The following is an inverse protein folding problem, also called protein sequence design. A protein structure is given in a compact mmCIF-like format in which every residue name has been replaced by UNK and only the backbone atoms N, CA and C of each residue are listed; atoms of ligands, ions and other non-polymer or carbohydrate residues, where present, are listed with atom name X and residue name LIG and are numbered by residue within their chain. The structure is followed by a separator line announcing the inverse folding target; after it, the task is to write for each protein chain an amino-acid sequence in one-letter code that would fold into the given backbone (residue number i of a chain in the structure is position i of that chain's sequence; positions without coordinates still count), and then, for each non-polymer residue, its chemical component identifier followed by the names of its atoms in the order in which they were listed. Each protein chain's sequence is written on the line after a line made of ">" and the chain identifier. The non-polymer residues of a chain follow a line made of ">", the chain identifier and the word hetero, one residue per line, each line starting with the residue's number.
data_IF_464178566890
#
_entry.id   IF_464178566890
#
_cell.length_a   1.000
_cell.length_b   1.000
_cell.length_c   1.000
_cell.angle_alpha   90.00
_cell.angle_beta   90.00
_cell.angle_gamma   90.00
#
_symmetry.space_group_name_H-M   'P 1'
#
loop_
_entity.id
_entity.type
_entity.pdbx_description
1 polymer ?
#
# COMPACT_ATOMS: atom_id res chain seq x y z
N UNK A 1 -15.30 7.67 10.70
CA UNK A 1 -14.83 6.65 11.45
C UNK A 1 -14.15 5.85 10.27
N UNK A 2 -13.45 5.20 10.96
CA UNK A 2 -12.27 4.35 10.32
C UNK A 2 -12.60 2.95 10.53
N UNK A 3 -12.49 1.72 10.15
CA UNK A 3 -12.79 0.53 10.58
C UNK A 3 -12.43 -0.77 9.45
N UNK A 4 -10.90 -0.93 10.08
CA UNK A 4 -10.80 -2.35 9.22
C UNK A 4 -11.06 -3.15 9.04
N UNK A 5 -11.49 -3.65 8.11
CA UNK A 5 -12.53 -4.84 7.61
C UNK A 5 -11.53 -6.32 7.69
N UNK A 6 -10.36 -5.86 6.70
CA UNK A 6 -9.30 -7.69 6.81
C UNK A 6 -7.99 -7.17 5.89
N UNK A 7 -7.34 -7.78 5.54
CA UNK A 7 -6.15 -8.02 4.59
C UNK A 7 -5.48 -9.13 4.05
N UNK A 8 -4.66 -9.07 3.44
CA UNK A 8 -4.11 -9.85 3.06
C UNK A 8 -2.77 -9.49 2.37
N UNK A 9 -2.17 -10.64 1.73
CA UNK A 9 -0.70 -10.13 1.07
C UNK A 9 -0.58 -11.24 -0.12
N UNK A 10 0.08 -11.04 -1.39
CA UNK A 10 0.47 -12.25 -2.48
C UNK A 10 1.44 -11.58 -3.17
N UNK A 11 1.89 -12.49 -3.84
CA UNK A 11 3.35 -12.49 -4.59
C UNK A 11 2.70 -12.17 -6.48
N UNK A 12 3.89 -11.31 -6.86
CA UNK A 12 3.74 -10.97 -8.48
C UNK A 12 4.53 -10.62 -8.50
N UNK A 13 4.67 -10.77 -9.82
CA UNK A 13 5.57 -10.13 -10.87
C UNK A 13 6.20 -9.10 -11.99
N UNK A 14 6.86 -8.56 -11.73
CA UNK A 14 6.56 -7.11 -12.78
C UNK A 14 7.13 -7.68 -14.38
N UNK A 15 7.05 -6.43 -15.21
CA UNK A 15 7.54 -6.88 -16.66
C UNK A 15 8.55 -7.00 -16.54
N UNK A 16 9.68 -6.91 -15.91
CA UNK A 16 11.06 -7.34 -15.92
C UNK A 16 11.44 -8.80 -15.23
N UNK A 17 10.18 -8.72 -14.72
CA UNK A 17 10.41 -10.49 -13.80
C UNK A 17 11.19 -10.04 -12.74
N UNK A 18 10.65 -8.97 -12.12
CA UNK A 18 11.27 -8.88 -10.39
C UNK A 18 10.37 -9.16 -9.39
N UNK A 19 10.07 -9.73 -8.59
CA UNK A 19 9.05 -10.66 -7.75
C UNK A 19 8.73 -8.86 -6.75
N UNK A 20 7.45 -9.09 -6.80
CA UNK A 20 6.87 -7.71 -6.24
C UNK A 20 5.71 -8.42 -5.24
N UNK A 21 5.55 -7.75 -4.00
CA UNK A 21 4.54 -7.86 -2.92
C UNK A 21 3.12 -6.88 -3.15
N UNK A 22 2.07 -7.08 -3.53
CA UNK A 22 0.77 -6.90 -3.12
C UNK A 22 0.48 -6.86 -2.04
N UNK A 23 0.09 -5.89 -1.10
CA UNK A 23 -0.34 -5.66 0.34
C UNK A 23 -2.20 -5.36 0.25
N UNK A 24 -3.03 -5.96 0.17
CA UNK A 24 -4.91 -5.90 -0.14
C UNK A 24 -5.27 -5.29 1.41
N UNK A 25 -6.11 -4.72 1.41
CA UNK A 25 -6.70 -3.73 2.67
C UNK A 25 -8.16 -3.91 2.67
N UNK A 26 -9.37 -4.26 3.00
CA UNK A 26 -10.29 -3.67 2.76
C UNK A 26 -10.73 -3.10 3.86
N UNK A 27 -11.27 -1.60 3.74
CA UNK A 27 -11.97 -0.57 4.82
C UNK A 27 -13.00 -0.18 4.66
N UNK A 28 -13.21 0.32 5.64
CA UNK A 28 -14.84 1.50 5.43
C UNK A 28 -14.21 2.67 6.22
N UNK A 29 -14.41 3.77 5.38
CA UNK A 29 -14.44 5.40 6.24
C UNK A 29 -15.75 6.51 5.44
N UNK A 30 -16.24 6.61 6.57
CA UNK A 30 -17.37 7.30 6.60
C UNK A 30 -18.39 6.72 5.86
N UNK A 31 -18.48 5.89 6.13
CA UNK A 31 -19.97 4.69 4.96
C UNK A 31 -18.96 3.63 3.68
N UNK A 32 -18.20 4.69 3.24
CA UNK A 32 -17.35 4.23 2.13
C UNK A 32 -16.68 3.10 2.38
N UNK A 33 -16.83 1.68 1.87
CA UNK A 33 -16.17 0.45 2.02
C UNK A 33 -15.21 0.57 0.69
N UNK A 34 -14.19 0.33 0.55
CA UNK A 34 -12.77 0.21 -0.04
C UNK A 34 -12.21 -0.97 -0.41
N UNK A 35 -11.87 -1.71 -0.96
CA UNK A 35 -10.64 -2.16 -1.40
C UNK A 35 -9.22 -1.55 -2.09
N UNK A 36 -8.00 -1.31 -1.24
CA UNK A 36 -7.21 -0.94 -1.37
C UNK A 36 -5.94 -1.89 -1.65
N UNK A 37 -5.32 -1.56 -2.83
CA UNK A 37 -3.64 -2.47 -2.96
C UNK A 37 -2.74 -1.37 -2.70
N UNK A 38 -1.51 -1.76 -2.21
CA UNK A 38 -0.12 -1.46 -2.13
C UNK A 38 0.61 -2.59 -2.62
N UNK A 39 1.12 -2.25 -4.40
CA UNK A 39 2.04 -3.12 -4.59
C UNK A 39 4.03 -2.48 -4.14
N UNK A 40 4.07 -3.25 -3.59
CA UNK A 40 5.90 -3.25 -2.87
C UNK A 40 6.84 -3.83 -4.19
N UNK A 41 7.66 -2.76 -4.34
CA UNK A 41 9.01 -3.19 -5.22
C UNK A 41 10.66 -3.11 -4.57
N UNK A 42 11.16 -3.38 -5.54
CA UNK A 42 13.01 -2.75 -5.38
C UNK A 42 12.98 -1.87 -6.14
N UNK A 43 13.46 -0.70 -5.90
CA UNK A 43 13.81 0.27 -6.71
C UNK A 43 15.30 0.88 -6.11
N UNK A 44 15.91 1.58 -7.60
CA UNK A 44 16.91 1.99 -7.11
C UNK A 44 18.33 1.39 -6.20
N UNK A 45 18.93 1.85 -5.27
CA UNK A 45 19.69 0.93 -4.42
C UNK A 45 19.22 -0.06 -3.72
N UNK A 46 18.11 -1.64 -4.33
CA UNK A 46 17.63 -2.08 -3.68
C UNK A 46 16.29 -1.51 -2.18
N UNK A 47 15.91 -0.12 -2.56
CA UNK A 47 14.71 0.25 -1.40
C UNK A 47 13.38 -0.10 -1.67
N UNK A 48 13.27 -0.85 -0.50
CA UNK A 48 11.96 -1.61 -0.62
C UNK A 48 10.30 -0.06 -0.69
N UNK A 49 10.21 0.46 -1.70
CA UNK A 49 9.01 1.31 -1.94
C UNK A 49 7.37 0.94 -2.31
N UNK A 50 6.53 1.18 -1.48
CA UNK A 50 4.81 0.79 -2.24
C UNK A 50 4.63 1.59 -2.69
N UNK A 51 3.56 1.38 -3.32
CA UNK A 51 2.69 2.71 -4.24
C UNK A 51 1.54 1.98 -4.37
N UNK A 52 0.46 3.05 -4.68
CA UNK A 52 -0.99 2.97 -4.84
C UNK A 52 -1.61 4.18 -5.88
N UNK A 53 -2.59 4.03 -6.22
CA UNK A 53 -2.86 5.06 -7.24
C UNK A 53 -4.39 5.23 -6.84
N UNK A 54 -4.78 6.44 -6.77
CA UNK A 54 -6.16 6.39 -6.21
C UNK A 54 -6.95 6.91 -7.26
N UNK A 55 -8.18 5.76 -6.76
CA UNK A 55 -9.37 5.68 -7.95
C UNK A 55 -10.11 6.96 -8.33
N UNK A 56 -10.23 7.17 -9.68
CA UNK A 56 -10.89 7.76 -10.33
C UNK A 56 -12.70 7.89 -10.84
N UNK A 57 -12.82 7.28 -9.92
CA UNK A 57 -14.69 6.48 -10.11
C UNK A 57 -14.50 6.11 -8.55
N UNK A 58 -13.89 6.23 -7.56
CA UNK A 58 -14.46 5.92 -6.02
C UNK A 58 -15.40 7.47 -6.30
N UNK A 59 -16.20 7.04 -4.62
CA UNK A 59 -17.14 8.17 -4.63
C UNK A 59 -16.27 9.70 -3.78
N UNK A 60 -16.26 10.65 -4.21
CA UNK A 60 -15.20 11.97 -4.41
C UNK A 60 -14.25 11.58 -5.15
N UNK A 61 -13.92 11.18 -6.21
CA UNK A 61 -13.25 10.97 -6.94
C UNK A 61 -11.31 10.48 -6.05
N UNK A 62 -10.38 11.04 -7.29
CA UNK A 62 -9.16 10.64 -6.95
C UNK A 62 -8.80 11.93 -5.35
N UNK A 63 -9.13 12.96 -5.21
CA UNK A 63 -8.55 13.54 -3.91
C UNK A 63 -9.25 12.39 -2.65
N UNK A 64 -11.06 12.67 -2.63
CA UNK A 64 -11.50 11.54 -1.63
C UNK A 64 -10.95 10.00 -1.42
N UNK A 65 -10.46 9.49 -2.48
CA UNK A 65 -9.73 8.29 -2.26
C UNK A 65 -8.54 8.02 -1.84
N UNK A 66 -7.59 8.95 -2.29
CA UNK A 66 -6.24 9.29 -1.64
C UNK A 66 -6.70 9.46 0.10
N UNK A 67 -7.58 10.38 0.34
CA UNK A 67 -7.67 10.66 1.74
C UNK A 67 -8.02 10.10 2.73
N UNK A 68 -9.38 9.06 2.46
CA UNK A 68 -9.83 7.97 2.93
C UNK A 68 -8.58 7.25 2.79
N UNK A 69 -8.20 6.58 1.87
CA UNK A 69 -6.73 5.53 1.80
C UNK A 69 -5.50 6.21 2.98
N UNK A 70 -5.08 7.18 2.82
CA UNK A 70 -4.07 8.02 4.02
C UNK A 70 -4.82 7.67 5.06
N UNK A 71 -5.92 7.92 5.16
CA UNK A 71 -6.95 8.24 6.80
C UNK A 71 -6.54 6.39 7.64
N UNK A 72 -7.14 5.89 6.44
CA UNK A 72 -6.49 4.17 6.79
C UNK A 72 -5.59 3.72 7.20
N UNK A 73 -4.68 4.13 6.54
CA UNK A 73 -2.84 3.76 6.97
C UNK A 73 -2.80 4.47 8.26
N UNK A 74 -3.05 5.88 8.47
CA UNK A 74 -3.16 6.07 9.81
C UNK A 74 -3.50 5.42 10.85
N UNK A 75 -4.66 4.86 10.47
CA UNK A 75 -5.21 4.45 11.56
C UNK A 75 -4.46 3.14 12.60
N UNK A 76 -3.84 2.45 10.76
CA UNK A 76 -3.05 1.66 11.41
C UNK A 76 -1.67 1.45 11.97
N UNK A 77 -1.15 2.79 11.36
CA UNK A 77 0.31 3.27 11.97
C UNK A 77 0.45 4.43 12.79
N UNK A 78 -0.22 5.33 12.85
CA UNK A 78 -0.29 6.42 13.15
C UNK A 78 0.84 7.45 11.94
N UNK A 79 1.09 6.96 11.06
CA UNK A 79 1.53 7.97 10.21
C UNK A 79 1.29 7.81 8.90
N UNK A 80 0.93 8.82 7.82
CA UNK A 80 0.26 8.73 6.94
C UNK A 80 1.59 8.44 5.35
N UNK A 81 1.13 7.93 4.54
CA UNK A 81 1.71 7.68 3.10
C UNK A 81 2.03 8.99 2.53
N UNK A 82 3.20 9.08 1.84
CA UNK A 82 3.60 10.47 1.21
C UNK A 82 2.42 10.99 -0.01
N UNK A 83 1.81 11.41 -0.44
CA UNK A 83 0.96 11.73 -1.42
C UNK A 83 1.92 12.43 -2.44
N UNK A 84 1.58 12.16 -3.56
CA UNK A 84 2.21 12.99 -4.79
C UNK A 84 1.08 13.13 -5.60
N UNK A 85 0.83 14.19 -6.46
CA UNK A 85 0.15 14.25 -7.45
C UNK A 85 0.38 14.37 -8.70
N UNK A 86 1.09 13.97 -9.50
CA UNK A 86 1.53 13.32 -11.07
C UNK A 86 0.74 15.05 -11.80
N UNK A 87 1.07 15.25 -13.23
CA UNK A 87 1.06 16.27 -14.12
C UNK A 87 -0.31 15.93 -14.99
N UNK A 88 -0.15 14.48 -15.05
CA UNK A 88 -1.78 13.84 -15.43
C UNK A 88 -3.03 13.36 -14.90
N UNK A 89 -2.70 13.96 -13.70
CA UNK A 89 -4.43 14.10 -12.77
C UNK A 89 -4.06 12.90 -11.98
N UNK A 90 -3.40 11.83 -11.96
CA UNK A 90 -3.21 10.91 -10.90
C UNK A 90 -2.91 11.43 -9.68
N UNK A 91 -3.57 10.55 -8.89
CA UNK A 91 -2.54 10.88 -7.37
C UNK A 91 -1.81 9.56 -6.77
N UNK A 92 -0.51 9.46 -6.35
CA UNK A 92 0.15 8.42 -6.27
C UNK A 92 0.72 8.61 -4.41
N UNK A 93 -0.16 7.70 -3.69
CA UNK A 93 0.41 7.29 -2.14
C UNK A 93 1.24 6.30 -2.68
N UNK A 94 2.61 7.02 -2.09
CA UNK A 94 3.96 6.26 -1.76
C UNK A 94 4.25 5.89 -0.11
N UNK A 95 4.56 4.12 0.24
CA UNK A 95 5.02 3.44 1.32
C UNK A 95 6.71 3.61 0.85
N UNK A 96 7.19 3.87 2.13
CA UNK A 96 8.60 3.35 2.64
C UNK A 96 8.66 2.23 3.49
N UNK A 97 9.92 2.03 3.59
CA UNK A 97 10.16 0.91 4.27
C UNK A 97 9.49 0.61 5.94
N UNK A 98 9.71 2.17 6.22
CA UNK A 98 8.77 1.87 7.65
C UNK A 98 7.27 1.68 7.50
N UNK A 99 7.00 1.90 6.51
CA UNK A 99 5.43 1.21 6.45
C UNK A 99 5.54 -0.14 6.01
N UNK A 100 6.16 -0.86 5.58
CA UNK A 100 6.42 -2.06 5.43
C UNK A 100 6.79 -2.93 6.45
N UNK A 101 7.45 -2.58 7.62
CA UNK A 101 8.06 -2.49 8.88
C UNK A 101 7.20 -2.87 9.49
N UNK A 102 5.75 -1.90 9.83
CA UNK A 102 4.84 -2.42 10.32
C UNK A 102 3.68 -2.97 10.03
N UNK A 103 3.06 -2.92 8.61
CA UNK A 103 2.20 -4.05 8.14
C UNK A 103 2.54 -5.74 8.85
N UNK A 104 4.04 -5.82 9.23
CA UNK A 104 3.95 -6.93 10.20
C UNK A 104 4.12 -7.05 11.51
N UNK A 105 3.17 -6.02 11.97
CA UNK A 105 2.29 -6.19 13.01
C UNK A 105 0.73 -7.13 13.30
N UNK A 106 0.23 -7.25 11.75
CA UNK A 106 -0.79 -7.98 11.41
C UNK A 106 0.29 -9.58 10.97
N UNK A 107 -0.49 -10.49 12.18
CA UNK A 107 -0.14 -11.74 11.71
C UNK A 107 -0.49 -12.27 10.08
N UNK A 108 -0.86 -12.05 9.45
CA UNK A 108 -1.87 -12.31 8.20
C UNK A 108 -1.08 -12.05 7.06
N UNK A 109 -0.15 -10.91 7.28
CA UNK A 109 0.42 -10.05 6.29
C UNK A 109 2.54 -10.62 6.71
N UNK A 110 2.84 -10.82 8.28
CA UNK A 110 3.89 -11.03 8.09
C UNK A 110 4.84 -12.13 7.37
N UNK A 111 4.57 -13.26 7.25
CA UNK A 111 4.73 -13.99 6.74
C UNK A 111 5.05 -13.65 5.47
N UNK A 112 4.42 -13.27 4.59
CA UNK A 112 4.55 -12.54 3.23
C UNK A 112 5.45 -11.69 3.03
N UNK A 113 5.39 -10.74 3.96
CA UNK A 113 6.39 -9.81 3.58
C UNK A 113 7.94 -10.04 4.20
N UNK A 114 8.27 -10.92 5.55
CA UNK A 114 9.24 -11.15 5.78
C UNK A 114 10.20 -12.20 4.50
N UNK A 115 9.55 -13.42 3.72
CA UNK A 115 9.18 -13.74 2.56
C UNK A 115 9.54 -12.95 1.46
N UNK A 116 9.30 -12.34 1.22
CA UNK A 116 9.07 -10.89 0.01
C UNK A 116 10.72 -10.22 -0.09
N UNK A 117 10.74 -10.03 1.95
CA UNK A 117 12.28 -9.16 2.40
C UNK A 117 13.64 -9.58 2.22
N UNK A 118 12.96 -11.43 2.28
CA UNK A 118 14.69 -12.47 2.24
C UNK A 118 14.86 -12.48 0.46
N UNK A 119 13.88 -12.97 0.21
CA UNK A 119 13.91 -13.33 -1.24
C UNK A 119 14.49 -12.25 -2.15
N UNK A 120 14.04 -11.04 -1.80
CA UNK A 120 14.31 -9.67 -2.59
C UNK A 120 15.53 -8.92 -1.90
N UNK A 121 16.28 -9.46 -1.23
CA UNK A 121 17.46 -8.61 -0.55
C UNK A 121 18.52 -9.22 -1.49
N UNK A 122 19.32 -7.79 -2.13
CA UNK A 122 20.81 -8.28 -3.01
C UNK A 122 21.51 -8.99 -1.91
N UNK A 123 22.27 -10.07 -2.01
CA UNK A 123 23.63 -10.60 -1.21
C UNK A 123 24.39 -9.54 -1.94
#
# INVERSE_FOLDING_TARGET
>A
MVKVIGGGAEFDVDRGGKKLLRIKITAEVDGVKSDYTITYGRYGTNAALGFAVARADAPGGREADAERFAAVIKAIRGEEPRIRRKSEGAIELVYGRGHLDGFKRFAELADAIEKWLEETSSR
#
